data_IF_936643092776
#
_entry.id   IF_936643092776
#
_cell.length_a   1.000
_cell.length_b   1.000
_cell.length_c   1.000
_cell.angle_alpha   90.00
_cell.angle_beta   90.00
_cell.angle_gamma   90.00
#
_symmetry.space_group_name_H-M   'P 1'
#
loop_
_entity.id
_entity.type
_entity.pdbx_description
1 polymer ?
#
# COMPACT_ATOMS: atom_id res chain seq x y z
N UNK A 1 20.85 16.08 -15.35
CA UNK A 1 20.12 15.47 -15.98
C UNK A 1 18.87 16.73 -16.33
N UNK A 2 18.16 16.05 -17.19
CA UNK A 2 17.55 17.10 -18.00
C UNK A 2 15.99 17.35 -16.68
N UNK A 3 15.72 18.74 -16.90
CA UNK A 3 14.46 18.97 -15.64
C UNK A 3 13.25 18.34 -15.30
N UNK A 4 12.76 17.81 -16.39
CA UNK A 4 11.43 17.00 -16.40
C UNK A 4 11.78 15.43 -15.81
N UNK A 5 13.07 14.87 -15.86
CA UNK A 5 13.39 13.70 -15.34
C UNK A 5 13.74 13.89 -13.13
N UNK A 6 14.33 15.30 -13.11
CA UNK A 6 14.45 15.12 -11.61
C UNK A 6 13.16 15.61 -11.38
N UNK A 7 11.89 16.39 -11.62
CA UNK A 7 10.78 16.74 -12.03
C UNK A 7 9.92 15.32 -10.99
N UNK A 8 10.49 13.90 -12.47
CA UNK A 8 9.48 13.29 -12.04
C UNK A 8 10.25 12.20 -11.53
N UNK A 9 11.17 12.30 -11.00
CA UNK A 9 12.03 11.55 -9.61
C UNK A 9 11.65 12.58 -8.33
N UNK A 10 11.56 13.38 -8.54
CA UNK A 10 10.60 13.90 -6.97
C UNK A 10 9.83 13.60 -7.22
N UNK A 11 8.79 13.64 -8.18
CA UNK A 11 7.51 13.23 -7.88
C UNK A 11 7.27 11.86 -7.48
N UNK A 12 8.38 10.87 -8.24
CA UNK A 12 8.26 9.74 -7.73
C UNK A 12 8.78 9.15 -6.44
N UNK A 13 10.16 9.90 -5.58
CA UNK A 13 10.21 9.55 -4.68
C UNK A 13 8.76 10.31 -3.21
N UNK A 14 8.17 11.49 -3.69
CA UNK A 14 6.86 11.67 -2.86
C UNK A 14 6.47 10.33 -2.96
N UNK A 15 6.18 10.02 -3.70
CA UNK A 15 5.39 8.62 -4.39
C UNK A 15 5.84 7.45 -3.51
N UNK A 16 5.00 6.82 -2.38
CA UNK A 16 4.79 5.37 -2.08
C UNK A 16 5.54 4.13 -3.26
N UNK A 17 5.08 4.59 -4.56
CA UNK A 17 4.97 4.01 -5.60
C UNK A 17 6.38 2.98 -5.80
N UNK A 18 7.54 4.11 -5.91
CA UNK A 18 8.96 3.67 -6.26
C UNK A 18 9.28 2.30 -5.25
N UNK A 19 8.84 2.64 -4.05
CA UNK A 19 8.63 1.31 -3.07
C UNK A 19 8.36 -0.10 -3.25
N UNK A 20 7.19 -0.05 -4.29
CA UNK A 20 6.48 -1.40 -4.79
C UNK A 20 7.26 -1.88 -6.40
N UNK A 21 8.11 -1.10 -7.14
CA UNK A 21 8.45 -1.37 -7.94
C UNK A 21 9.60 -2.51 -7.77
N UNK A 22 10.37 -2.61 -6.76
CA UNK A 22 11.26 -3.74 -6.83
C UNK A 22 10.32 -4.88 -6.57
N UNK A 23 9.17 -5.03 -5.42
CA UNK A 23 8.45 -6.06 -5.62
C UNK A 23 7.02 -6.57 -6.70
N UNK A 24 7.44 -5.83 -7.55
CA UNK A 24 6.58 -5.79 -8.49
C UNK A 24 7.59 -6.47 -9.89
N UNK A 25 9.00 -6.08 -10.07
CA UNK A 25 9.70 -7.06 -10.29
C UNK A 25 9.85 -8.63 -9.94
N UNK A 26 10.06 -8.36 -8.67
CA UNK A 26 10.52 -9.58 -8.03
C UNK A 26 9.06 -10.84 -8.10
N UNK A 27 7.76 -9.94 -8.07
CA UNK A 27 7.00 -11.10 -8.21
C UNK A 27 6.63 -11.29 -9.68
N UNK A 28 7.20 -10.38 -10.60
CA UNK A 28 6.74 -11.06 -11.98
C UNK A 28 7.85 -11.67 -12.44
N UNK A 29 9.14 -11.81 -12.29
CA UNK A 29 10.31 -12.68 -12.58
C UNK A 29 9.90 -14.24 -11.60
N UNK A 30 9.23 -14.07 -10.64
CA UNK A 30 8.70 -15.26 -9.99
C UNK A 30 7.76 -15.85 -10.69
N UNK A 31 6.72 -15.49 -11.65
CA UNK A 31 5.26 -15.69 -11.82
C UNK A 31 4.22 -15.91 -10.68
N UNK A 32 4.55 -15.05 -9.32
CA UNK A 32 3.53 -15.18 -8.43
C UNK A 32 2.11 -14.24 -8.89
N UNK A 33 1.13 -14.85 -9.81
CA UNK A 33 0.35 -13.65 -10.49
C UNK A 33 -0.44 -13.35 -8.92
N UNK A 34 -0.62 -13.93 -8.12
CA UNK A 34 -1.57 -13.60 -7.17
C UNK A 34 -1.15 -12.28 -6.22
N UNK A 35 -0.14 -12.54 -5.82
CA UNK A 35 0.50 -11.28 -5.26
C UNK A 35 0.84 -10.28 -6.04
N UNK A 36 0.87 -10.13 -7.25
CA UNK A 36 1.80 -9.56 -8.67
C UNK A 36 0.02 -8.44 -8.59
N UNK A 37 -1.06 -9.19 -8.66
CA UNK A 37 -2.18 -8.12 -8.91
C UNK A 37 -2.48 -7.73 -7.72
N UNK A 38 -2.33 -8.24 -6.45
CA UNK A 38 -2.04 -6.62 -5.27
C UNK A 38 -1.21 -5.69 -5.76
N UNK A 39 -0.03 -6.00 -5.71
CA UNK A 39 0.96 -5.32 -5.58
C UNK A 39 0.83 -4.15 -6.91
N UNK A 40 0.43 -4.18 -7.80
CA UNK A 40 0.13 -3.47 -8.99
C UNK A 40 -1.44 -2.91 -8.84
N UNK A 41 -2.21 -3.68 -8.30
CA UNK A 41 -3.54 -2.66 -7.97
C UNK A 41 -2.96 -1.44 -6.89
N UNK A 42 -2.42 -1.87 -5.81
CA UNK A 42 -1.92 -0.94 -4.32
C UNK A 42 -1.09 0.36 -5.32
N UNK A 43 -0.05 -0.09 -6.21
CA UNK A 43 0.63 0.91 -7.36
C UNK A 43 -0.13 1.59 -7.99
N UNK A 44 -1.42 1.23 -8.48
CA UNK A 44 -1.90 2.21 -9.80
C UNK A 44 -3.06 2.89 -8.48
N UNK A 45 -3.17 2.67 -7.47
CA UNK A 45 -4.32 3.52 -6.49
C UNK A 45 -2.65 4.56 -5.61
N UNK A 46 -1.86 4.27 -5.65
CA UNK A 46 -0.96 5.14 -4.79
C UNK A 46 -0.48 6.21 -6.14
N UNK A 47 -0.44 6.05 -7.01
CA UNK A 47 -0.01 6.46 -8.27
C UNK A 47 -0.94 7.14 -9.09
N UNK A 48 -2.06 7.03 -9.04
CA UNK A 48 -3.53 7.56 -9.07
C UNK A 48 -3.51 8.90 -8.03
N UNK A 49 -3.41 8.68 -6.81
CA UNK A 49 -3.18 9.88 -5.63
C UNK A 49 -2.18 10.56 -5.80
N UNK A 50 -0.86 10.08 -6.08
CA UNK A 50 0.51 11.28 -6.83
C UNK A 50 -0.57 12.13 -7.85
N UNK A 51 -0.87 11.63 -8.52
CA UNK A 51 -1.35 12.49 -9.85
C UNK A 51 -1.81 13.61 -9.80
N UNK A 52 -2.97 12.72 -9.22
CA UNK A 52 -4.36 14.19 -8.54
C UNK A 52 -3.72 15.00 -7.54
N UNK A 53 -2.72 15.01 -7.00
CA UNK A 53 -2.37 15.86 -5.25
C UNK A 53 -2.33 17.60 -5.77
N UNK A 54 -1.51 17.53 -6.73
CA UNK A 54 -1.45 18.98 -6.99
C UNK A 54 -2.25 19.75 -8.00
N UNK A 55 -3.38 18.94 -8.80
CA UNK A 55 -4.59 19.37 -9.05
C UNK A 55 -5.66 19.42 -8.23
N UNK A 56 -6.03 18.63 -7.07
CA UNK A 56 -6.64 18.77 -6.39
C UNK A 56 -6.12 19.89 -5.31
N UNK A 57 -5.19 20.21 -4.43
CA UNK A 57 -4.41 21.12 -3.83
C UNK A 57 -4.97 22.63 -4.52
N UNK A 58 -4.89 22.84 -6.02
CA UNK A 58 -5.44 23.74 -6.72
C UNK A 58 -6.29 24.32 -6.61
N UNK A 59 -7.61 23.24 -6.74
CA UNK A 59 -8.71 23.21 -6.75
C UNK A 59 -8.93 23.54 -5.36
N UNK A 60 -8.81 22.91 -4.35
CA UNK A 60 -9.07 23.18 -2.59
C UNK A 60 -8.60 24.54 -2.15
N UNK A 61 -7.80 25.40 -2.89
CA UNK A 61 -7.29 26.46 -2.19
C UNK A 61 -8.19 27.18 -1.14
N UNK A 62 -9.16 27.47 -1.27
CA UNK A 62 -9.93 27.88 -0.36
C UNK A 62 -10.76 27.49 0.69
N UNK A 63 -11.03 26.01 0.38
CA UNK A 63 -12.04 24.75 1.40
C UNK A 63 -11.10 24.40 2.10
N UNK A 64 -10.61 23.27 1.90
CA UNK A 64 -9.32 22.69 2.37
C UNK A 64 -10.21 20.97 2.66
N UNK A 65 -11.54 21.14 2.37
CA UNK A 65 -12.05 19.92 2.52
C UNK A 65 -12.22 18.98 1.78
N UNK A 66 -12.58 19.41 0.57
CA UNK A 66 -12.57 18.26 -0.92
C UNK A 66 -11.66 17.56 -0.59
N UNK A 67 -10.71 17.65 -0.62
CA UNK A 67 -8.84 16.61 -0.70
C UNK A 67 -8.94 15.39 -0.05
N UNK A 68 -9.31 15.51 1.48
CA UNK A 68 -9.91 14.27 2.51
C UNK A 68 -10.96 13.45 1.42
N UNK A 69 -11.91 13.84 0.91
CA UNK A 69 -13.37 12.98 0.68
C UNK A 69 -12.97 12.70 -0.87
N UNK A 70 -12.03 13.37 -1.60
CA UNK A 70 -11.51 12.60 -2.50
C UNK A 70 -10.15 11.48 -2.25
N UNK A 71 -9.66 11.43 -0.86
CA UNK A 71 -8.73 10.38 -0.85
C UNK A 71 -9.30 9.36 0.10
N UNK A 72 -10.77 9.77 0.37
CA UNK A 72 -11.31 9.28 1.51
C UNK A 72 -11.85 7.86 0.44
N UNK A 73 -12.42 8.74 -0.91
CA UNK A 73 -13.24 7.73 -1.74
C UNK A 73 -12.10 6.44 -2.73
N UNK A 74 -11.22 7.52 -2.85
CA UNK A 74 -9.72 6.65 -3.16
C UNK A 74 -9.28 4.91 -2.29
N UNK A 75 -9.60 5.41 -1.17
CA UNK A 75 -8.50 4.19 -0.03
C UNK A 75 -10.22 3.13 -0.24
N UNK A 76 -11.54 4.15 -0.30
CA UNK A 76 -12.66 2.78 -0.21
C UNK A 76 -12.79 2.45 -1.61
N UNK A 77 -12.24 2.59 -2.71
CA UNK A 77 -12.66 1.99 -3.55
C UNK A 77 -11.00 1.47 -3.46
N UNK A 78 -10.03 1.31 -3.15
CA UNK A 78 -8.78 0.34 -3.12
C UNK A 78 -9.08 -0.57 -2.34
N UNK A 79 -10.39 -0.22 -1.21
CA UNK A 79 -10.25 -1.66 -0.24
C UNK A 79 -11.80 -2.24 -1.16
N UNK A 80 -12.54 -1.62 -1.44
CA UNK A 80 -13.36 -2.81 -2.60
C UNK A 80 -12.94 -3.47 -3.49
N UNK A 81 -11.87 -2.71 -4.45
CA UNK A 81 -11.77 -3.68 -5.55
C UNK A 81 -10.58 -4.71 -4.94
N UNK A 82 -9.83 -4.55 -3.39
CA UNK A 82 -8.99 -5.59 -2.95
C UNK A 82 -10.29 -7.04 -3.01
N UNK A 83 -11.07 -6.41 -2.02
CA UNK A 83 -11.81 -6.92 -1.46
C UNK A 83 -12.49 -7.98 -2.78
N UNK A 84 -13.07 -7.40 -3.65
CA UNK A 84 -13.75 -8.26 -5.24
C UNK A 84 -12.43 -9.14 -5.39
N UNK A 85 -11.59 -8.61 -5.58
CA UNK A 85 -10.36 -9.70 -5.88
C UNK A 85 -9.61 -11.27 -5.29
N UNK A 86 -9.92 -10.49 -3.97
CA UNK A 86 -10.14 -11.62 -2.76
C UNK A 86 -11.19 -12.51 -3.06
N UNK A 87 -12.25 -12.26 -2.75
CA UNK A 87 -13.51 -13.07 -3.36
C UNK A 87 -13.37 -13.75 -4.35
N UNK A 88 -12.78 -13.28 -5.61
CA UNK A 88 -12.93 -13.99 -6.92
C UNK A 88 -11.61 -14.94 -6.60
N UNK A 89 -10.80 -15.44 -5.64
CA UNK A 89 -9.19 -15.96 -5.35
C UNK A 89 -8.08 -15.77 -6.66
N UNK A 90 -8.37 -13.96 -6.58
CA UNK A 90 -7.20 -13.61 -7.81
C UNK A 90 -6.20 -12.93 -6.73
N UNK A 91 -6.39 -12.68 -5.32
CA UNK A 91 -5.07 -12.71 -4.67
C UNK A 91 -5.19 -13.47 -3.52
N UNK A 92 -4.45 -13.11 -2.72
CA UNK A 92 -4.34 -13.72 -1.67
C UNK A 92 -4.59 -13.49 -0.33
N UNK A 93 -5.81 -14.16 -0.03
CA UNK A 93 -7.11 -14.08 0.80
C UNK A 93 -6.29 -13.62 2.45
N UNK A 94 -5.01 -13.67 2.91
CA UNK A 94 -4.74 -13.39 4.16
C UNK A 94 -3.81 -12.12 4.08
N UNK A 95 -3.56 -11.75 2.81
CA UNK A 95 -2.97 -10.41 2.06
C UNK A 95 -3.90 -9.34 1.97
N UNK A 96 -5.27 -9.85 1.76
CA UNK A 96 -6.54 -8.88 1.01
C UNK A 96 -7.00 -8.65 2.89
N UNK A 97 -7.12 -10.03 3.85
CA UNK A 97 -7.27 -9.35 5.34
C UNK A 97 -6.49 -8.30 5.93
N UNK A 98 -5.36 -8.68 5.94
CA UNK A 98 -4.07 -7.93 6.70
C UNK A 98 -4.00 -6.63 5.64
N UNK A 99 -4.20 -5.96 4.55
CA UNK A 99 -4.25 -4.76 3.82
C UNK A 99 -5.61 -4.23 4.31
N UNK A 100 -6.63 -4.78 4.18
CA UNK A 100 -7.94 -3.81 4.75
C UNK A 100 -8.11 -3.42 6.60
N UNK A 101 -7.53 -4.08 7.12
CA UNK A 101 -6.72 -4.05 8.29
C UNK A 101 -5.85 -2.65 8.76
N UNK A 102 -5.03 -2.55 8.04
CA UNK A 102 -4.20 -1.60 7.88
C UNK A 102 -4.97 0.00 7.44
N UNK A 103 -5.30 -0.32 5.70
CA UNK A 103 -5.94 0.19 5.20
C UNK A 103 -7.14 1.66 5.90
N UNK A 104 -8.26 0.64 6.79
CA UNK A 104 -9.23 1.17 6.94
C UNK A 104 -9.40 2.40 7.87
N UNK A 105 -8.31 2.24 8.32
CA UNK A 105 -8.06 3.54 9.55
C UNK A 105 -7.58 4.74 8.65
N UNK A 106 -7.06 5.13 7.30
CA UNK A 106 -6.91 6.36 6.47
C UNK A 106 -8.14 6.88 6.69
N UNK A 107 -9.18 6.69 5.71
CA UNK A 107 -10.72 6.59 5.33
C UNK A 107 -11.38 7.53 6.63
N UNK A 108 -11.14 6.69 7.69
CA UNK A 108 -12.02 7.09 8.77
C UNK A 108 -11.17 8.33 9.24
N UNK A 109 -9.70 8.24 9.47
CA UNK A 109 -9.25 9.70 9.48
C UNK A 109 -9.50 10.46 8.68
N UNK A 110 -9.54 10.19 7.40
CA UNK A 110 -9.95 11.74 6.44
C UNK A 110 -11.18 12.33 6.65
N UNK A 111 -12.47 11.04 6.72
CA UNK A 111 -13.51 11.41 7.11
C UNK A 111 -13.43 12.25 8.49
N UNK A 112 -13.43 11.66 9.55
CA UNK A 112 -13.22 12.36 10.87
C UNK A 112 -12.16 13.87 10.74
N UNK A 113 -11.62 13.99 9.74
CA UNK A 113 -10.75 14.92 9.26
C UNK A 113 -11.65 16.64 8.64
N UNK A 114 -12.65 15.88 7.72
CA UNK A 114 -13.39 16.69 7.49
C UNK A 114 -14.83 16.91 7.95
N UNK A 115 -15.03 16.21 9.67
CA UNK A 115 -15.95 16.67 10.77
C UNK A 115 -15.33 17.69 11.28
N UNK A 116 -14.29 17.51 11.82
CA UNK A 116 -13.24 18.19 12.92
C UNK A 116 -13.04 19.74 12.10
N UNK A 117 -12.69 19.83 10.78
CA UNK A 117 -12.43 21.27 9.98
C UNK A 117 -13.92 21.74 9.94
N UNK A 118 -15.39 21.15 10.13
CA UNK A 118 -16.55 21.86 10.03
C UNK A 118 -16.66 22.40 11.33
N UNK A 119 -16.97 21.58 12.50
CA UNK A 119 -17.15 21.48 14.06
C UNK A 119 -16.01 22.03 15.20
N UNK A 120 -14.80 21.83 14.77
CA UNK A 120 -13.98 22.07 15.76
C UNK A 120 -12.82 22.92 15.70
N UNK A 121 -12.17 23.01 14.53
CA UNK A 121 -10.55 22.99 13.99
C UNK A 121 -9.95 22.76 15.07
N UNK A 122 -9.85 21.49 15.57
CA UNK A 122 -8.63 21.23 16.25
C UNK A 122 -7.38 21.05 16.15
N UNK A 123 -6.23 21.76 17.05
CA UNK A 123 -4.74 21.23 16.05
C UNK A 123 -4.39 19.95 16.34
N UNK A 124 -5.05 19.20 17.12
CA UNK A 124 -4.92 17.57 17.61
C UNK A 124 -5.13 16.68 17.02
N UNK A 125 -6.15 17.28 15.66
CA UNK A 125 -6.33 16.15 14.61
C UNK A 125 -5.75 16.42 13.34
N UNK A 126 -5.09 17.80 13.25
CA UNK A 126 -3.73 18.11 12.42
C UNK A 126 -2.54 17.42 12.79
N UNK A 127 -2.55 17.29 13.96
CA UNK A 127 -1.33 16.22 14.34
C UNK A 127 -1.28 14.56 13.91
N UNK A 128 -2.37 14.14 14.26
CA UNK A 128 -2.79 12.52 14.55
C UNK A 128 -2.84 12.43 12.71
N UNK A 129 -3.49 13.33 12.05
CA UNK A 129 -3.12 12.49 10.53
C UNK A 129 -2.15 12.88 9.89
N UNK A 130 -1.29 13.73 10.38
CA UNK A 130 0.05 13.82 9.72
C UNK A 130 1.23 12.89 10.03
N UNK A 131 0.55 12.08 11.46
CA UNK A 131 1.82 11.29 11.70
C UNK A 131 1.21 9.62 11.23
N UNK A 132 -0.62 9.56 11.41
CA UNK A 132 -0.69 8.43 10.84
C UNK A 132 -0.52 7.92 9.60
N UNK A 133 -1.10 9.12 8.54
CA UNK A 133 -1.06 8.70 7.48
C UNK A 133 -0.21 8.42 6.31
N UNK A 134 0.95 8.45 7.23
CA UNK A 134 2.31 8.15 6.47
C UNK A 134 2.60 6.59 7.11
N UNK A 135 2.30 6.51 8.49
CA UNK A 135 2.38 4.91 8.83
C UNK A 135 1.45 4.04 8.20
N UNK A 136 0.44 4.57 7.75
CA UNK A 136 -0.42 3.26 6.97
C UNK A 136 -0.02 3.43 5.73
N UNK A 137 0.64 4.18 4.96
CA UNK A 137 1.45 3.75 3.54
C UNK A 137 2.36 2.70 3.76
N UNK A 138 2.91 3.17 4.89
CA UNK A 138 3.92 2.06 5.18
C UNK A 138 3.87 0.98 5.24
N UNK A 139 2.66 0.71 6.16
CA UNK A 139 2.01 -0.17 6.61
C UNK A 139 1.77 -1.64 5.47
N UNK A 140 1.06 -0.53 4.47
CA UNK A 140 0.12 -1.63 2.81
C UNK A 140 1.51 -1.20 2.18
N UNK A 141 2.72 -0.86 2.32
CA UNK A 141 3.89 -1.38 1.01
C UNK A 141 4.62 -2.40 1.64
N UNK A 142 4.34 -2.61 3.40
CA UNK A 142 4.88 -4.14 4.04
C UNK A 142 4.09 -5.27 3.58
N UNK A 143 2.19 -5.14 3.74
CA UNK A 143 1.72 -5.71 3.02
C UNK A 143 2.13 -6.39 1.70
N UNK A 144 2.43 -5.36 0.56
CA UNK A 144 2.83 -5.65 -0.56
C UNK A 144 3.99 -6.71 -0.32
N UNK A 145 5.11 -6.65 0.43
CA UNK A 145 5.74 -7.62 0.69
C UNK A 145 6.32 -8.96 1.37
N UNK A 146 5.01 -8.66 2.29
CA UNK A 146 4.85 -10.40 3.16
C UNK A 146 4.93 -11.64 2.57
N UNK A 147 4.17 -11.46 1.19
CA UNK A 147 4.43 -12.78 0.31
C UNK A 147 5.47 -13.27 0.20
N UNK A 148 6.70 -12.04 -0.25
CA UNK A 148 8.38 -12.65 -0.43
C UNK A 148 9.05 -12.63 0.84
N UNK A 149 8.83 -12.29 1.66
CA UNK A 149 9.21 -13.02 3.50
C UNK A 149 8.60 -14.37 3.69
N UNK A 150 7.42 -14.48 3.72
CA UNK A 150 7.04 -15.72 3.65
C UNK A 150 7.39 -17.05 2.88
N UNK A 151 8.19 -17.05 1.38
CA UNK A 151 8.89 -17.62 0.66
C UNK A 151 9.89 -17.79 1.01
N UNK A 152 10.75 -16.75 1.36
CA UNK A 152 12.12 -16.89 1.87
C UNK A 152 12.58 -17.50 2.98
N UNK A 153 11.61 -17.60 4.29
CA UNK A 153 11.35 -18.63 5.34
C UNK A 153 10.98 -19.84 4.66
N UNK A 154 10.06 -20.15 4.26
CA UNK A 154 9.58 -21.62 3.48
C UNK A 154 10.75 -21.94 2.61
N UNK A 155 11.26 -21.89 2.18
CA UNK A 155 12.52 -21.70 1.09
C UNK A 155 13.77 -22.65 2.30
N UNK A 156 13.66 -21.73 3.47
CA UNK A 156 15.00 -21.88 3.92
C UNK A 156 14.41 -23.07 4.87
N UNK A 157 13.24 -23.69 5.44
CA UNK A 157 13.03 -24.37 5.96
C UNK A 157 13.20 -25.62 5.70
N UNK A 158 12.73 -25.73 3.79
CA UNK A 158 13.04 -26.84 3.03
C UNK A 158 13.95 -27.42 2.90
N UNK A 159 15.29 -26.54 2.78
CA UNK A 159 16.61 -26.55 2.80
C UNK A 159 17.03 -27.32 4.11
N UNK A 160 17.13 -26.95 5.76
CA UNK A 160 17.23 -27.65 6.44
C UNK A 160 16.75 -28.56 6.88
N UNK A 161 15.06 -29.20 6.82
CA UNK A 161 15.03 -30.47 6.26
C UNK A 161 15.79 -31.34 5.72
N UNK A 162 15.57 -31.07 4.38
CA UNK A 162 16.09 -31.91 3.77
C UNK A 162 17.51 -31.83 3.93
N UNK A 163 18.40 -31.53 4.81
CA UNK A 163 19.81 -31.53 5.76
C UNK A 163 19.62 -32.99 6.07
N UNK A 164 18.69 -32.75 7.24
CA UNK A 164 18.44 -33.29 8.28
C UNK A 164 18.38 -35.36 7.92
N UNK A 165 18.15 -35.76 6.49
CA UNK A 165 17.40 -37.10 5.89
C UNK A 165 18.36 -37.36 5.11
N UNK A 166 19.80 -37.18 5.38
CA UNK A 166 20.52 -37.76 4.58
C UNK A 166 21.75 -38.65 5.92
N UNK A 167 21.72 -38.92 6.51
CA UNK A 167 22.24 -40.05 7.56
C UNK A 167 21.25 -41.19 7.25
N UNK A 168 21.60 -42.70 6.83
CA UNK A 168 21.18 -43.79 7.23
C UNK A 168 21.97 -44.55 8.07
N UNK A 169 21.80 -44.92 9.27
CA UNK A 169 22.58 -45.90 10.27
C UNK A 169 23.19 -46.11 9.21
N UNK A 170 24.96 -46.36 9.45
CA UNK A 170 25.73 -47.10 8.67
C UNK A 170 25.21 -48.84 10.03
N UNK A 171 24.92 -49.85 9.18
CA UNK A 171 24.60 -51.57 9.92
C UNK A 171 26.18 -51.98 9.89
#
# INVERSE_FOLDING_TARGET
>A
MPLWVDKVIAFLELSWVLFLIPAIVIFYLRKDFLALRFVCVTGAFFLFGALIYDSLREFDKDIYVYRYLVWAFNDIAWMALIAYLGIKDKVYLWQCVLGQLVVITAPILQLFRVVDRHLWDLSYSTLMYKTFLPLINIGTVVVCYLPLIYLVIKNNKVVTNNGYKKVPPLK
#
